data_IF_247836667717
#
_entry.id   IF_247836667717
#
_cell.length_a   1.000
_cell.length_b   1.000
_cell.length_c   1.000
_cell.angle_alpha   90.00
_cell.angle_beta   90.00
_cell.angle_gamma   90.00
#
_symmetry.space_group_name_H-M   'P 1'
#
loop_
_entity.id
_entity.type
_entity.pdbx_description
1 polymer ?
#
# COMPACT_ATOMS: atom_id res chain seq x y z
N UNK A 1 4.36 20.69 -3.89
CA UNK A 1 3.49 19.23 -3.61
C UNK A 1 4.16 18.49 -2.44
N UNK A 2 5.05 17.78 -1.94
CA UNK A 2 5.12 16.78 -1.01
C UNK A 2 5.34 18.00 0.45
N UNK A 3 5.96 19.00 0.34
CA UNK A 3 6.10 19.66 2.12
C UNK A 3 4.34 20.34 2.27
N UNK A 4 2.80 20.44 1.13
CA UNK A 4 1.74 20.25 1.36
C UNK A 4 0.94 19.04 1.84
N UNK A 5 1.76 18.02 1.42
CA UNK A 5 1.17 16.91 1.76
C UNK A 5 1.56 16.47 3.44
N UNK A 6 2.94 16.91 3.03
CA UNK A 6 3.24 16.55 5.23
C UNK A 6 2.92 17.50 6.22
N UNK A 7 2.12 18.74 5.41
CA UNK A 7 1.90 19.89 6.26
C UNK A 7 0.22 19.42 6.75
N UNK A 8 -0.32 19.12 5.57
CA UNK A 8 -2.24 19.08 5.65
C UNK A 8 -2.44 17.11 5.88
N UNK A 9 -1.94 16.31 5.17
CA UNK A 9 -2.22 14.97 4.74
C UNK A 9 -1.66 14.63 5.94
N UNK A 10 -2.39 13.63 7.11
CA UNK A 10 -1.98 13.03 7.91
C UNK A 10 -2.52 11.79 8.33
N UNK A 11 -3.63 11.28 7.17
CA UNK A 11 -3.82 10.01 7.57
C UNK A 11 -4.44 9.80 6.22
N UNK A 12 -4.84 8.31 5.80
CA UNK A 12 -5.22 7.51 4.62
C UNK A 12 -6.81 8.03 4.10
N UNK A 13 -6.84 8.91 3.27
CA UNK A 13 -8.25 9.40 2.82
C UNK A 13 -8.88 8.33 2.03
N UNK A 14 -10.61 8.14 2.04
CA UNK A 14 -11.38 7.19 1.10
C UNK A 14 -11.17 7.76 -0.81
N UNK A 15 -11.12 8.77 -0.82
CA UNK A 15 -11.05 8.91 -1.87
C UNK A 15 -9.45 9.12 -2.39
N UNK A 16 -9.56 7.71 -2.92
CA UNK A 16 -8.19 7.18 -3.88
C UNK A 16 -8.85 7.23 -5.31
N UNK A 17 -7.97 8.34 -6.24
CA UNK A 17 -8.19 8.09 -7.19
C UNK A 17 -7.91 7.43 -8.10
N UNK A 18 -8.43 7.36 -9.18
CA UNK A 18 -8.96 6.25 -10.11
C UNK A 18 -7.65 6.34 -10.79
N UNK A 19 -6.39 7.10 -11.06
CA UNK A 19 -5.52 6.83 -11.89
C UNK A 19 -4.36 6.22 -11.39
N UNK A 20 -3.89 5.11 -11.58
CA UNK A 20 -2.69 3.90 -11.27
C UNK A 20 -2.28 3.99 -12.46
N UNK A 21 -2.33 4.74 -14.06
CA UNK A 21 -1.74 4.43 -14.74
C UNK A 21 -1.69 2.91 -15.70
N UNK A 22 -0.52 2.25 -15.43
CA UNK A 22 -0.96 0.27 -15.79
C UNK A 22 0.07 -0.15 -14.30
N UNK A 23 -0.05 0.21 -13.43
CA UNK A 23 0.64 0.01 -12.03
C UNK A 23 -0.77 -1.47 -11.29
N UNK A 24 0.04 -2.63 -11.75
CA UNK A 24 -0.14 -3.95 -10.90
C UNK A 24 0.20 -4.05 -9.46
N UNK A 25 -0.17 -3.63 -8.64
CA UNK A 25 0.18 -4.11 -7.25
C UNK A 25 0.70 -5.68 -6.77
N UNK A 26 -0.51 -6.35 -7.14
CA UNK A 26 0.15 -8.07 -7.45
C UNK A 26 1.52 -8.24 -8.38
N UNK A 27 1.54 -7.43 -9.06
CA UNK A 27 3.11 -8.25 -9.91
C UNK A 27 4.34 -7.70 -9.09
N UNK A 28 4.32 -7.01 -8.12
CA UNK A 28 5.41 -6.38 -7.56
C UNK A 28 4.89 -6.51 -5.84
N UNK A 29 4.28 -7.08 -5.08
CA UNK A 29 4.61 -7.71 -3.76
C UNK A 29 5.53 -8.36 -3.36
N UNK A 30 5.79 -9.55 -4.15
CA UNK A 30 6.61 -10.62 -4.35
C UNK A 30 8.08 -10.18 -5.07
N UNK A 31 8.13 -9.65 -5.59
CA UNK A 31 9.30 -8.68 -6.90
C UNK A 31 10.51 -9.40 -5.78
N UNK A 32 11.06 -10.33 -6.98
CA UNK A 32 12.56 -11.17 -6.71
C UNK A 32 13.96 -10.14 -6.62
N UNK A 33 14.85 -10.42 -5.56
CA UNK A 33 15.98 -9.63 -5.61
C UNK A 33 17.07 -9.47 -7.01
N UNK A 34 16.37 -10.72 -7.86
CA UNK A 34 17.32 -10.87 -9.40
C UNK A 34 16.72 -10.09 -10.31
N UNK A 35 16.20 -8.76 -10.07
CA UNK A 35 15.69 -7.85 -11.16
C UNK A 35 16.52 -6.45 -11.64
N UNK A 36 17.85 -6.88 -10.64
CA UNK A 36 18.78 -5.30 -11.08
C UNK A 36 18.31 -4.31 -10.93
N UNK A 37 17.59 -4.15 -9.64
CA UNK A 37 17.41 -3.07 -9.12
C UNK A 37 18.20 -3.05 -7.51
N UNK A 38 18.00 -2.16 -7.00
CA UNK A 38 18.83 -1.53 -5.54
C UNK A 38 17.83 -2.20 -4.69
N UNK A 39 18.25 -2.19 -3.60
CA UNK A 39 17.32 -2.76 -2.15
C UNK A 39 16.33 -1.61 -1.85
N UNK A 40 16.63 -0.82 -2.01
CA UNK A 40 15.91 0.42 -1.51
C UNK A 40 14.38 0.73 -2.52
N UNK A 41 14.84 0.31 -3.55
CA UNK A 41 13.78 0.70 -4.72
C UNK A 41 13.08 -0.86 -4.63
N UNK A 42 13.58 -2.18 -4.34
CA UNK A 42 12.81 -2.98 -4.63
C UNK A 42 11.64 -3.20 -3.02
N UNK A 43 12.20 -2.42 -1.99
CA UNK A 43 11.44 -2.50 -0.79
C UNK A 43 10.19 -1.76 -0.67
N UNK A 44 10.97 0.19 -1.32
CA UNK A 44 9.87 0.75 -2.08
C UNK A 44 8.96 0.14 -2.76
N UNK A 45 9.36 -0.81 -3.69
CA UNK A 45 7.96 -1.80 -4.87
C UNK A 45 7.13 -2.25 -3.92
N UNK A 46 7.57 -3.25 -2.95
CA UNK A 46 6.98 -4.07 -1.87
C UNK A 46 6.18 -3.55 -1.23
N UNK A 47 6.36 -2.58 -0.51
CA UNK A 47 5.88 -1.58 1.03
C UNK A 47 4.63 -0.68 -0.44
N UNK A 48 4.70 -0.40 -1.57
CA UNK A 48 3.75 0.13 -2.27
C UNK A 48 3.19 -0.24 -2.55
N UNK A 49 3.28 -1.33 -3.13
CA UNK A 49 2.30 -2.36 -3.69
C UNK A 49 1.08 -2.86 -2.78
N UNK A 50 2.06 -3.18 -1.89
CA UNK A 50 1.36 -3.66 -0.47
C UNK A 50 0.44 -2.35 0.26
N UNK A 51 0.85 -1.26 -0.24
CA UNK A 51 -0.40 -0.28 0.43
C UNK A 51 -1.04 0.53 -0.45
N UNK A 52 -0.71 0.16 -1.72
CA UNK A 52 -1.82 0.24 -2.69
C UNK A 52 -2.78 -0.77 -2.73
N UNK A 53 -2.66 -1.96 -2.46
CA UNK A 53 -3.58 -3.17 -2.43
C UNK A 53 -4.39 -2.97 -1.17
N UNK A 54 -4.10 -2.24 0.24
CA UNK A 54 -5.05 -2.14 1.31
C UNK A 54 -6.06 -1.05 1.08
N UNK A 55 -5.10 0.31 -0.08
CA UNK A 55 -5.93 1.17 -0.59
C UNK A 55 -7.49 0.72 -1.12
N UNK A 56 -7.03 -0.36 -2.28
CA UNK A 56 -8.06 -0.63 -2.64
C UNK A 56 -8.83 -1.70 -2.82
N UNK A 57 -8.91 -2.45 -1.28
CA UNK A 57 -9.70 -2.61 -0.57
C UNK A 57 -10.48 -2.02 0.20
N UNK A 58 -9.70 -0.75 0.78
CA UNK A 58 -10.92 -0.12 1.53
C UNK A 58 -11.84 0.63 0.12
N UNK A 59 -11.27 0.93 -1.18
CA UNK A 59 -11.92 1.64 -1.67
C UNK A 59 -12.92 0.66 -1.76
N UNK A 60 -12.36 -0.87 -2.49
CA UNK A 60 -13.93 -1.53 -2.46
C UNK A 60 -14.68 -1.89 -1.82
N UNK A 61 -14.40 -1.82 -0.47
CA UNK A 61 -15.45 -1.79 0.81
C UNK A 61 -16.15 -0.51 0.88
N UNK A 62 -15.93 0.55 0.12
CA UNK A 62 -16.50 2.27 0.38
C UNK A 62 -17.59 2.27 -0.89
N UNK A 63 -17.40 1.29 -1.87
CA UNK A 63 -18.12 1.37 -3.30
C UNK A 63 -19.35 0.44 -3.18
N UNK A 64 -19.29 0.13 -1.77
CA UNK A 64 -20.82 -1.00 -1.52
C UNK A 64 -20.41 -2.66 -1.83
N UNK A 65 -19.14 -2.94 -1.51
CA UNK A 65 -18.60 -4.08 -1.75
C UNK A 65 -18.59 -4.66 -0.60
N UNK A 66 -19.51 -5.47 -0.23
CA UNK A 66 -19.87 -6.02 0.94
C UNK A 66 -19.14 -7.61 0.98
N UNK A 67 -18.39 -8.08 2.42
CA UNK A 67 -18.25 -9.32 1.87
C UNK A 67 -18.83 -10.47 1.26
N UNK A 68 -20.14 -10.25 0.83
CA UNK A 68 -20.76 -11.38 0.08
C UNK A 68 -20.53 -11.23 -1.53
N UNK A 69 -20.00 -10.06 -2.19
CA UNK A 69 -19.90 -9.89 -2.87
C UNK A 69 -17.66 -9.96 -3.54
N UNK A 70 -17.35 -10.70 -3.68
CA UNK A 70 -16.25 -10.83 -3.56
C UNK A 70 -15.77 -10.02 -5.23
N UNK A 71 -15.53 -9.00 -5.53
CA UNK A 71 -14.71 -8.11 -6.66
C UNK A 71 -13.74 -9.08 -6.68
N UNK A 72 -13.59 -9.41 -8.05
CA UNK A 72 -11.91 -9.68 -8.44
C UNK A 72 -11.08 -9.93 -8.36
N UNK A 73 -10.92 -8.03 -7.57
CA UNK A 73 -9.87 -7.89 -7.04
C UNK A 73 -9.46 -8.51 -5.80
N UNK A 74 -10.75 -8.41 -4.51
CA UNK A 74 -10.73 -8.86 -3.18
C UNK A 74 -10.49 -10.49 -3.66
N UNK A 75 -10.70 -11.50 -4.58
CA UNK A 75 -10.21 -12.32 -4.77
C UNK A 75 -9.22 -12.73 -4.80
N UNK A 76 -8.54 -12.21 -5.92
CA UNK A 76 -7.14 -12.11 -6.29
C UNK A 76 -6.29 -11.52 -4.50
N UNK A 77 -6.72 -10.91 -4.34
CA UNK A 77 -6.12 -10.37 -2.90
C UNK A 77 -5.89 -11.50 -1.86
N UNK A 78 -7.00 -11.71 -1.61
CA UNK A 78 -7.28 -13.37 -0.94
C UNK A 78 -6.11 -14.95 -1.34
N UNK A 79 -6.47 -14.84 -2.77
CA UNK A 79 -5.71 -15.96 -2.90
C UNK A 79 -3.98 -15.47 -3.65
N UNK A 80 -3.70 -14.04 -3.04
CA UNK A 80 -2.25 -13.98 -3.17
C UNK A 80 -1.73 -14.42 -1.17
N UNK A 81 -2.79 -13.61 -0.88
CA UNK A 81 -2.52 -13.60 0.66
C UNK A 81 -2.04 -15.21 0.86
N UNK A 82 -3.08 -16.54 0.78
CA UNK A 82 -2.58 -17.72 0.62
C UNK A 82 -1.57 -17.88 0.01
N UNK A 83 -1.60 -17.71 -1.06
CA UNK A 83 0.10 -17.91 -1.25
C UNK A 83 1.10 -17.32 -0.89
N UNK A 84 0.86 -16.90 0.24
CA UNK A 84 2.17 -15.99 1.09
C UNK A 84 2.83 -15.27 0.59
N UNK A 85 2.36 -14.58 -0.62
CA UNK A 85 2.90 -13.09 -1.77
C UNK A 85 3.32 -12.35 -1.20
N UNK A 86 3.38 -12.06 0.36
CA UNK A 86 3.09 -10.83 1.09
C UNK A 86 4.24 -11.12 2.74
N UNK A 87 4.50 -12.31 2.25
CA UNK A 87 5.96 -12.76 3.36
C UNK A 87 7.08 -11.37 3.64
N UNK A 88 7.28 -11.08 2.70
CA UNK A 88 8.68 -10.19 2.66
C UNK A 88 8.15 -8.44 3.16
N UNK A 89 6.92 -8.54 3.31
CA UNK A 89 6.12 -7.14 4.24
C UNK A 89 5.56 -7.50 5.64
N UNK A 90 6.16 -8.26 6.18
CA UNK A 90 5.16 -8.93 7.69
C UNK A 90 3.87 -8.00 7.88
N UNK A 91 4.38 -6.64 8.17
CA UNK A 91 3.74 -6.10 9.04
C UNK A 91 2.48 -5.44 7.67
N UNK A 92 2.57 -5.34 6.54
CA UNK A 92 1.41 -5.22 6.06
C UNK A 92 0.75 -6.50 5.16
N UNK A 93 1.06 -7.07 5.59
CA UNK A 93 0.77 -8.95 5.50
C UNK A 93 -0.40 -8.77 7.02
N UNK A 94 0.06 -8.72 7.79
CA UNK A 94 -1.05 -8.39 8.98
C UNK A 94 -1.99 -8.16 8.28
N UNK A 95 -1.81 -6.55 7.78
CA UNK A 95 -3.26 -5.51 7.41
C UNK A 95 -3.60 -5.99 6.14
N UNK A 96 -3.11 -6.55 5.70
CA UNK A 96 -4.16 -7.60 4.57
C UNK A 96 -5.02 -8.61 5.17
N UNK A 97 -4.71 -9.49 5.78
CA UNK A 97 -4.76 -10.37 6.65
C UNK A 97 -6.53 -9.72 7.42
N UNK A 98 -6.37 -8.54 8.45
CA UNK A 98 -7.14 -8.14 8.93
C UNK A 98 -8.56 -7.87 8.07
N UNK A 99 -7.88 -7.01 6.93
CA UNK A 99 -8.87 -6.35 5.47
C UNK A 99 -9.83 -7.75 5.24
N UNK A 100 -9.00 -8.72 4.78
CA UNK A 100 -10.05 -9.85 4.32
C UNK A 100 -10.80 -10.24 5.41
N UNK A 101 -10.76 -10.32 6.80
CA UNK A 101 -12.08 -10.45 7.67
C UNK A 101 -12.95 -9.37 7.75
N UNK A 102 -12.20 -7.72 8.30
CA UNK A 102 -13.28 -6.73 8.60
C UNK A 102 -12.21 -5.66 7.94
N UNK A 103 -13.02 -4.95 7.39
CA UNK A 103 -13.12 -3.87 6.99
C UNK A 103 -12.95 -2.60 8.09
N UNK A 104 -13.75 -3.02 8.87
CA UNK A 104 -13.41 -1.42 10.25
C UNK A 104 -12.29 -1.96 10.93
N UNK A 105 -11.46 -3.00 10.98
CA UNK A 105 -10.18 -3.54 11.82
C UNK A 105 -9.56 -2.66 10.35
N UNK A 106 -9.23 -2.85 9.40
CA UNK A 106 -8.39 -2.30 8.38
C UNK A 106 -8.59 -0.96 8.47
N UNK A 107 -9.59 0.17 8.71
CA UNK A 107 -9.92 1.41 8.41
C UNK A 107 -9.10 2.05 9.96
N UNK A 108 -9.38 1.16 11.17
CA UNK A 108 -9.05 1.39 12.31
C UNK A 108 -7.25 1.01 12.36
N UNK A 109 -6.88 0.74 11.22
CA UNK A 109 -4.96 0.35 10.63
C UNK A 109 -4.26 1.08 10.33
N UNK A 110 -5.34 1.75 9.14
CA UNK A 110 -5.05 2.26 8.06
C UNK A 110 -4.39 3.58 8.39
N UNK A 111 -4.51 4.18 9.34
CA UNK A 111 -4.17 5.67 9.84
C UNK A 111 -2.38 5.46 10.28
N UNK A 112 -2.01 3.82 10.74
CA UNK A 112 -1.07 3.97 11.49
C UNK A 112 -0.46 3.25 10.34
N UNK A 113 -0.57 2.75 9.19
CA UNK A 113 -0.11 2.05 8.10
C UNK A 113 0.50 3.34 7.28
N UNK A 114 -0.70 4.04 6.74
CA UNK A 114 -0.11 5.86 6.44
C UNK A 114 0.83 6.37 7.12
N UNK A 115 0.56 7.07 8.38
CA UNK A 115 1.62 7.54 8.87
C UNK A 115 2.84 6.71 8.84
N UNK A 116 2.99 5.52 9.15
CA UNK A 116 4.63 5.06 8.77
C UNK A 116 5.10 4.75 7.64
N UNK A 117 4.70 4.34 6.41
CA UNK A 117 4.75 4.38 5.38
C UNK A 117 4.52 5.08 4.37
N UNK A 118 3.72 6.05 4.14
CA UNK A 118 3.62 7.08 3.02
C UNK A 118 3.66 8.57 3.84
N UNK A 119 3.68 8.79 5.10
CA UNK A 119 3.77 9.71 5.45
C UNK A 119 5.56 10.31 5.72
N UNK A 120 5.88 8.88 6.58
CA UNK A 120 7.60 9.47 6.78
C UNK A 120 8.31 9.75 5.43
N UNK A 121 8.05 8.35 4.86
CA UNK A 121 8.55 8.58 3.43
C UNK A 121 8.69 10.03 3.06
N UNK A 122 7.51 10.60 2.72
CA UNK A 122 7.67 12.08 1.83
C UNK A 122 7.65 13.02 2.92
N UNK A 123 7.92 12.57 4.27
CA UNK A 123 8.51 13.87 5.42
C UNK A 123 10.07 13.46 5.29
N UNK A 124 10.67 12.37 5.21
CA UNK A 124 12.03 12.43 4.67
C UNK A 124 12.87 13.04 3.63
N UNK A 125 11.98 12.76 2.19
CA UNK A 125 12.15 13.71 1.39
C UNK A 125 12.07 15.05 1.57
N UNK A 126 11.42 15.50 2.53
CA UNK A 126 11.53 17.30 2.76
C UNK A 126 12.63 17.68 3.68
N UNK A 127 12.93 16.75 4.79
CA UNK A 127 13.98 16.91 4.89
C UNK A 127 15.09 16.89 4.76
N UNK A 128 15.39 15.63 3.60
CA UNK A 128 16.75 15.73 2.79
C UNK A 128 17.08 16.70 1.91
N UNK A 129 17.56 17.51 2.61
CA UNK A 129 18.40 18.54 1.41
C UNK A 129 19.84 18.71 0.97
N UNK A 130 19.90 17.08 0.46
CA UNK A 130 21.16 17.00 -0.43
C UNK A 130 21.48 17.52 -1.52
N UNK A 131 22.04 18.23 -2.32
CA UNK A 131 22.47 18.17 -3.35
C UNK A 131 22.75 16.90 -3.84
N UNK A 132 21.63 16.25 -4.87
CA UNK A 132 22.75 14.99 -5.07
C UNK A 132 23.48 15.69 -6.51
N UNK A 133 25.05 15.27 -5.77
CA UNK A 133 26.27 15.37 -6.85
C UNK A 133 26.06 14.92 -8.04
N UNK A 134 25.92 15.45 -9.40
CA UNK A 134 26.15 15.32 -10.58
C UNK A 134 27.49 14.20 -10.92
#
# INVERSE_FOLDING_TARGET
MYRELVRFWRGLHEDFGWEDGTFDPLSYIDISDDTGLDSDDLRLLREGSAIKILCNMLLAYGQGGYPAHNSYFMQSVKDAYVAGRFHLVPELEAAVGLGLQSEIALRDRSQDIYRKYVFAYFADLVQDKSPKAL
#
